data_IF_693374097489
#
_entry.id   IF_693374097489
#
_cell.length_a   1.000
_cell.length_b   1.000
_cell.length_c   1.000
_cell.angle_alpha   90.00
_cell.angle_beta   90.00
_cell.angle_gamma   90.00
#
_symmetry.space_group_name_H-M   'P 1'
#
loop_
_entity.id
_entity.type
_entity.pdbx_description
1 polymer ?
#
# COMPACT_ATOMS: atom_id res chain seq x y z
N UNK A 1 8.74 -11.36 -7.53
CA UNK A 1 8.90 -10.91 -6.50
C UNK A 1 10.07 -11.48 -5.49
N UNK A 2 10.55 -11.63 -4.49
CA UNK A 2 11.57 -11.77 -3.21
C UNK A 2 11.16 -13.38 -3.36
N UNK A 3 11.89 -14.46 -3.74
CA UNK A 3 13.72 -13.93 -3.90
C UNK A 3 13.65 -13.65 -5.48
N UNK A 4 13.28 -14.33 -6.09
CA UNK A 4 13.38 -14.21 -7.87
C UNK A 4 13.19 -12.23 -8.60
N UNK A 5 12.62 -11.91 -8.08
CA UNK A 5 12.53 -9.95 -8.06
C UNK A 5 12.19 -10.30 -9.99
N UNK A 6 11.50 -11.05 -10.19
CA UNK A 6 11.45 -11.35 -11.68
C UNK A 6 9.74 -9.95 -12.44
N UNK A 7 9.22 -9.69 -11.31
CA UNK A 7 7.43 -9.25 -11.69
C UNK A 7 7.62 -8.02 -10.47
N UNK A 8 7.51 -6.89 -11.43
CA UNK A 8 7.25 -5.54 -11.17
C UNK A 8 5.85 -5.33 -11.50
N UNK A 9 5.38 -4.13 -10.58
CA UNK A 9 4.46 -3.01 -10.93
C UNK A 9 4.85 -1.73 -11.45
N UNK A 10 4.79 -1.51 -12.38
CA UNK A 10 5.45 -0.10 -12.71
C UNK A 10 4.58 0.99 -12.52
N UNK A 11 4.78 1.80 -12.24
CA UNK A 11 3.88 3.32 -11.95
C UNK A 11 4.31 4.23 -12.90
N UNK A 12 3.23 4.90 -13.90
CA UNK A 12 4.12 6.31 -14.79
C UNK A 12 2.59 6.99 -14.90
N UNK A 13 3.62 7.77 -14.71
CA UNK A 13 2.42 9.56 -14.54
C UNK A 13 2.15 10.12 -15.92
N UNK A 14 0.95 10.36 -16.64
CA UNK A 14 1.02 11.23 -17.99
C UNK A 14 1.19 12.43 -18.18
N UNK A 15 1.30 12.90 -16.84
CA UNK A 15 1.35 14.71 -17.17
C UNK A 15 2.84 14.55 -16.21
N UNK A 16 2.94 14.32 -15.12
CA UNK A 16 4.15 14.40 -13.95
C UNK A 16 3.26 14.86 -12.64
N UNK A 17 2.22 14.44 -12.66
CA UNK A 17 1.71 15.20 -11.63
C UNK A 17 1.38 13.84 -10.69
N UNK A 18 0.89 13.93 -9.75
CA UNK A 18 0.62 12.77 -8.40
C UNK A 18 -0.23 11.40 -9.07
N UNK A 19 -1.04 11.34 -10.42
CA UNK A 19 -1.74 10.47 -10.86
C UNK A 19 -0.52 9.71 -11.40
N UNK A 20 -0.85 7.86 -11.55
CA UNK A 20 -0.21 7.10 -12.06
C UNK A 20 -1.09 6.26 -12.39
N UNK A 21 -0.71 5.57 -13.56
CA UNK A 21 -1.13 4.52 -14.72
C UNK A 21 0.02 3.13 -13.71
N UNK A 22 -0.76 2.23 -13.51
CA UNK A 22 -0.01 1.23 -12.95
C UNK A 22 -0.50 -0.45 -13.77
N UNK A 23 1.23 -0.89 -14.01
CA UNK A 23 0.89 -2.26 -15.43
C UNK A 23 2.19 -2.89 -14.72
N UNK A 24 1.67 -4.31 -14.92
CA UNK A 24 2.54 -5.30 -14.25
C UNK A 24 3.68 -5.63 -15.37
N UNK A 25 4.62 -5.57 -15.11
CA UNK A 25 5.87 -6.09 -16.41
C UNK A 25 7.12 -7.37 -16.08
N UNK A 26 7.23 -7.87 -16.42
CA UNK A 26 8.26 -8.84 -16.38
C UNK A 26 10.04 -8.35 -17.03
N UNK A 27 10.69 -8.58 -16.01
CA UNK A 27 11.51 -8.16 -16.06
C UNK A 27 13.02 -9.21 -17.29
N UNK A 28 12.08 -10.53 -17.16
CA UNK A 28 12.81 -11.31 -17.58
C UNK A 28 12.57 -11.04 -18.98
N UNK A 29 11.22 -11.42 -19.58
CA UNK A 29 10.49 -10.83 -20.88
C UNK A 29 10.86 -9.52 -21.50
N UNK A 30 11.03 -8.67 -20.32
CA UNK A 30 11.03 -7.40 -21.09
C UNK A 30 9.89 -6.84 -21.50
N UNK A 31 8.74 -7.44 -21.16
CA UNK A 31 7.72 -7.56 -21.62
C UNK A 31 6.75 -6.76 -20.44
N UNK A 32 5.69 -6.09 -20.80
CA UNK A 32 4.14 -6.38 -19.60
C UNK A 32 3.62 -7.50 -19.51
N UNK A 33 3.13 -8.08 -19.12
CA UNK A 33 2.62 -9.04 -18.76
C UNK A 33 1.43 -8.99 -19.21
N UNK A 34 0.63 -9.76 -20.17
CA UNK A 34 -0.90 -9.93 -21.09
C UNK A 34 -1.19 -10.08 -19.90
N UNK A 35 -2.83 -9.51 -20.26
CA UNK A 35 -3.58 -9.68 -18.89
C UNK A 35 -3.38 -10.13 -17.47
N UNK A 36 -2.22 -9.25 -17.39
CA UNK A 36 -1.61 -8.89 -15.87
C UNK A 36 -2.02 -7.68 -14.98
N UNK A 37 -1.84 -7.60 -13.63
CA UNK A 37 -2.46 -6.49 -13.62
C UNK A 37 -2.54 -5.16 -14.22
N UNK A 38 -3.09 -4.38 -14.29
CA UNK A 38 -3.27 -2.87 -14.70
C UNK A 38 -4.59 -1.99 -14.09
N UNK A 39 -4.29 -1.06 -13.87
CA UNK A 39 -5.01 0.16 -13.11
C UNK A 39 -4.52 1.19 -13.70
N UNK A 40 -5.98 2.08 -14.44
CA UNK A 40 -5.69 3.69 -14.92
C UNK A 40 -4.96 4.65 -14.18
N UNK A 41 -4.47 5.80 -14.56
CA UNK A 41 -4.37 6.39 -14.15
C UNK A 41 -5.18 7.72 -12.55
N UNK A 42 -4.68 7.23 -11.52
CA UNK A 42 -5.20 7.88 -10.00
C UNK A 42 -4.15 8.08 -9.04
N UNK A 43 -4.50 8.62 -7.77
CA UNK A 43 -3.93 8.69 -6.99
C UNK A 43 -3.32 7.58 -5.82
N UNK A 44 -3.96 6.18 -6.62
CA UNK A 44 -3.48 5.35 -6.10
C UNK A 44 -2.31 4.85 -5.70
N UNK A 45 -2.04 3.61 -4.83
CA UNK A 45 -0.73 3.28 -4.19
C UNK A 45 -0.98 1.41 -4.53
N UNK A 46 0.35 0.96 -5.30
CA UNK A 46 0.16 0.01 -5.00
C UNK A 46 1.63 -0.69 -4.48
N UNK A 47 1.08 -2.27 -4.16
CA UNK A 47 2.45 -2.92 -3.42
C UNK A 47 2.16 -4.12 -3.60
N UNK A 48 3.06 -5.16 -3.41
CA UNK A 48 2.73 -6.87 -3.75
C UNK A 48 2.26 -7.57 -2.39
N UNK A 49 1.23 -7.86 -2.12
CA UNK A 49 1.20 -9.17 -1.18
C UNK A 49 2.06 -10.37 -1.67
N UNK A 50 1.80 -10.76 -2.76
CA UNK A 50 2.18 -12.00 -2.57
C UNK A 50 2.21 -12.00 -4.59
N UNK A 51 2.43 -13.20 -5.43
CA UNK A 51 2.32 -13.26 -6.63
C UNK A 51 1.18 -13.04 -7.44
N UNK A 52 0.31 -13.52 -6.61
CA UNK A 52 -1.31 -13.50 -7.22
C UNK A 52 -2.18 -12.92 -6.58
N UNK A 53 -1.63 -11.45 -5.99
CA UNK A 53 -2.59 -10.37 -4.96
C UNK A 53 -1.49 -9.45 -4.97
N UNK A 54 -2.30 -8.49 -4.99
CA UNK A 54 -1.66 -6.51 -4.91
C UNK A 54 -2.70 -6.22 -4.08
N UNK A 55 -2.17 -5.39 -3.27
CA UNK A 55 -2.32 -4.10 -2.11
C UNK A 55 -2.77 -2.87 -2.65
N UNK A 56 -4.24 -2.60 -3.09
CA UNK A 56 -4.19 -1.02 -3.49
C UNK A 56 -4.44 -0.28 -2.98
N UNK A 57 -4.04 0.75 -2.64
CA UNK A 57 -4.51 1.87 -2.18
C UNK A 57 -5.31 2.87 -2.81
N UNK A 58 -6.76 2.48 -2.60
CA UNK A 58 -7.54 2.99 -4.05
C UNK A 58 -8.22 4.34 -3.92
N UNK A 59 -7.75 5.36 -5.07
CA UNK A 59 -8.56 6.17 -4.89
C UNK A 59 -9.34 6.55 -6.53
N UNK A 60 -10.09 5.59 -7.10
CA UNK A 60 -10.05 5.85 -8.47
C UNK A 60 -11.68 6.36 -7.87
N UNK A 61 -12.57 6.24 -7.11
CA UNK A 61 -13.85 6.79 -6.78
C UNK A 61 -13.90 7.84 -5.39
N UNK A 62 -14.85 8.91 -5.92
CA UNK A 62 -14.91 9.93 -4.78
C UNK A 62 -15.40 9.31 -3.31
N UNK A 63 -15.97 7.89 -3.36
CA UNK A 63 -16.21 6.85 -2.19
C UNK A 63 -15.27 6.51 -1.73
N UNK A 64 -13.75 6.35 -2.42
CA UNK A 64 -12.61 5.86 -1.85
C UNK A 64 -11.56 7.07 -1.78
N UNK A 65 -11.59 7.85 -1.97
CA UNK A 65 -10.89 8.90 -1.89
C UNK A 65 -11.13 10.12 -0.46
N UNK A 66 -10.05 10.59 0.17
CA UNK A 66 -9.88 11.59 1.35
C UNK A 66 -10.58 12.97 0.88
N UNK A 67 -11.24 14.16 1.29
CA UNK A 67 -11.09 15.47 1.13
C UNK A 67 -9.90 16.11 0.35
N UNK A 68 -8.70 15.22 0.39
CA UNK A 68 -7.35 15.56 -0.33
C UNK A 68 -7.11 15.22 -1.47
N UNK A 69 -8.04 14.03 -1.54
CA UNK A 69 -8.20 13.64 -3.17
C UNK A 69 -7.09 12.08 -3.17
N UNK A 70 -6.54 11.64 -2.00
CA UNK A 70 -5.72 10.73 -2.02
C UNK A 70 -6.75 9.34 -1.22
N UNK A 71 -6.24 8.19 -1.30
CA UNK A 71 -6.81 7.00 -0.85
C UNK A 71 -7.30 7.26 0.30
N UNK A 72 -8.18 6.67 0.42
CA UNK A 72 -9.38 6.11 1.70
C UNK A 72 -8.94 5.37 2.08
N UNK A 73 -9.09 3.76 1.16
CA UNK A 73 -9.49 2.73 1.47
C UNK A 73 -8.46 1.92 0.77
N UNK A 74 -8.28 0.55 1.63
CA UNK A 74 -6.99 -0.27 1.18
C UNK A 74 -7.91 -1.76 0.67
N UNK A 75 -7.21 -2.00 -0.27
CA UNK A 75 -8.16 -3.32 -0.94
C UNK A 75 -7.22 -4.23 -1.44
N UNK A 76 -7.57 -5.75 -1.47
CA UNK A 76 -6.50 -6.65 -1.80
C UNK A 76 -7.31 -7.22 -3.28
N UNK A 77 -6.49 -7.30 -4.30
CA UNK A 77 -6.44 -7.49 -5.35
C UNK A 77 -5.95 -8.62 -5.96
N UNK A 78 -6.86 -9.67 -6.18
CA UNK A 78 -6.20 -11.16 -6.85
C UNK A 78 -6.41 -10.82 -8.43
N UNK A 79 -4.98 -11.99 -8.27
CA UNK A 79 -5.13 -12.01 -10.19
C UNK A 79 -6.28 -12.88 -10.48
N UNK A 80 -6.30 -12.39 -12.36
CA UNK A 80 -7.40 -13.11 -13.11
C UNK A 80 -9.06 -12.39 -12.47
N UNK A 81 -8.77 -11.73 -11.36
CA UNK A 81 -10.54 -11.33 -11.47
C UNK A 81 -10.14 -9.42 -11.72
N UNK A 82 -11.05 -8.61 -11.44
CA UNK A 82 -11.30 -7.23 -11.83
C UNK A 82 -11.39 -6.37 -10.78
N UNK A 83 -10.82 -5.29 -11.44
CA UNK A 83 -10.05 -4.57 -10.07
C UNK A 83 -11.03 -3.79 -8.94
N UNK A 84 -12.36 -3.76 -9.85
CA UNK A 84 -13.68 -2.98 -8.90
C UNK A 84 -14.01 -4.49 -8.09
N UNK A 85 -13.81 -5.41 -8.34
CA UNK A 85 -14.17 -7.11 -7.07
C UNK A 85 -12.90 -7.19 -6.23
N UNK A 86 -12.00 -5.58 -5.80
CA UNK A 86 -11.26 -5.97 -5.08
C UNK A 86 -11.74 -5.99 -3.48
N UNK A 87 -11.61 -6.66 -2.76
CA UNK A 87 -11.95 -6.45 -1.19
C UNK A 87 -11.22 -5.47 -0.41
N UNK A 88 -11.88 -5.27 0.29
CA UNK A 88 -11.26 -3.82 1.04
C UNK A 88 -11.34 -4.53 2.62
N UNK A 89 -10.28 -3.91 2.85
CA UNK A 89 -9.44 -4.69 4.32
C UNK A 89 -8.91 -2.88 5.75
N UNK A 90 -9.36 -1.98 5.06
CA UNK A 90 -9.19 -0.87 5.79
C UNK A 90 -9.89 0.22 4.99
N UNK A 91 -10.25 0.93 6.27
CA UNK A 91 -11.16 2.44 5.62
C UNK A 91 -10.62 3.35 7.02
N UNK A 92 -10.13 4.80 6.01
CA UNK A 92 -10.08 5.71 6.92
C UNK A 92 -11.10 6.83 7.49
N UNK A 93 -10.92 8.19 7.83
CA UNK A 93 -12.12 8.72 7.67
C UNK A 93 -11.82 9.81 6.34
N UNK A 94 -12.95 10.49 6.29
CA UNK A 94 -12.56 11.55 5.08
C UNK A 94 -11.93 12.75 4.81
N UNK A 95 -11.45 13.13 6.59
CA UNK A 95 -10.74 14.05 6.74
C UNK A 95 -9.25 13.87 7.02
N UNK A 96 -8.96 12.72 6.83
CA UNK A 96 -7.96 12.09 7.12
C UNK A 96 -6.60 12.76 5.82
N UNK A 97 -5.87 12.39 6.04
CA UNK A 97 -4.93 12.92 4.31
C UNK A 97 -4.78 11.65 4.09
N UNK A 98 -4.57 9.72 4.43
CA UNK A 98 -4.44 9.16 3.19
C UNK A 98 -4.51 7.83 4.17
N UNK A 99 -4.68 6.83 2.86
CA UNK A 99 -3.98 5.17 3.79
C UNK A 99 -2.80 4.58 2.95
N UNK A 100 -2.27 3.90 3.12
CA UNK A 100 -1.35 2.80 2.59
C UNK A 100 -0.70 1.64 3.42
N UNK A 101 -0.25 0.94 2.02
CA UNK A 101 -0.14 -0.63 3.10
C UNK A 101 0.92 -1.02 2.19
N UNK A 102 1.84 -2.18 2.60
CA UNK A 102 3.22 -2.97 2.10
C UNK A 102 3.28 -4.01 2.67
N UNK A 103 4.28 -4.60 2.50
CA UNK A 103 4.38 -6.07 3.11
C UNK A 103 5.88 -5.67 3.37
N UNK A 104 6.47 -5.59 4.42
CA UNK A 104 7.59 -5.43 5.32
C UNK A 104 8.23 -7.09 5.32
N UNK A 105 9.57 -7.17 5.30
CA UNK A 105 9.99 -8.30 5.31
C UNK A 105 11.33 -8.27 6.17
N UNK A 106 11.08 -9.37 7.59
CA UNK A 106 12.63 -10.00 8.30
C UNK A 106 12.92 -10.74 8.62
N UNK A 107 14.15 -11.32 7.40
CA UNK A 107 14.11 -12.08 6.78
C UNK A 107 13.12 -13.06 6.00
N UNK A 108 12.87 -14.16 6.49
CA UNK A 108 11.60 -15.25 5.69
C UNK A 108 10.06 -14.33 6.42
N UNK A 109 10.51 -13.75 7.58
CA UNK A 109 9.09 -13.25 8.19
C UNK A 109 8.45 -11.95 7.38
N UNK A 110 7.25 -11.87 7.08
CA UNK A 110 6.26 -11.35 6.14
C UNK A 110 5.48 -10.38 7.20
N UNK A 111 5.63 -9.31 7.08
CA UNK A 111 4.07 -8.62 7.98
C UNK A 111 3.59 -7.63 7.11
N UNK A 112 2.19 -7.42 6.73
CA UNK A 112 1.49 -6.60 6.21
C UNK A 112 1.16 -5.50 6.86
N UNK A 113 1.86 -4.09 6.86
CA UNK A 113 1.78 -3.24 7.30
C UNK A 113 0.61 -1.78 6.80
N UNK A 114 -0.39 -1.49 7.61
CA UNK A 114 -0.92 -0.21 7.23
C UNK A 114 -0.97 0.89 7.45
N UNK A 115 -0.47 2.05 7.04
CA UNK A 115 -0.44 3.51 7.85
C UNK A 115 -1.45 4.36 7.44
N UNK A 116 -2.29 4.69 8.16
CA UNK A 116 -3.44 5.82 8.09
C UNK A 116 -2.54 7.32 8.59
N UNK A 117 -2.58 7.90 7.82
CA UNK A 117 -1.73 9.43 7.38
C UNK A 117 -3.48 10.49 8.25
N UNK A 118 -2.70 10.63 8.93
CA UNK A 118 -4.05 11.80 9.70
C UNK A 118 -4.11 13.01 9.09
N UNK A 119 -2.31 13.49 8.79
CA UNK A 119 -2.27 14.57 8.42
C UNK A 119 -0.57 14.89 8.30
N UNK A 120 -0.02 15.80 7.51
CA UNK A 120 1.51 16.03 7.42
C UNK A 120 2.59 15.57 8.70
N UNK A 121 2.24 15.60 9.94
CA UNK A 121 2.71 15.79 11.29
C UNK A 121 2.32 14.02 11.90
N UNK A 122 1.09 13.46 11.18
CA UNK A 122 0.60 12.64 12.39
C UNK A 122 0.14 11.17 11.61
N UNK A 123 0.58 10.17 12.26
CA UNK A 123 0.21 8.73 11.32
C UNK A 123 -0.55 7.84 12.46
N UNK A 124 -1.01 6.74 12.29
CA UNK A 124 -1.04 5.47 12.97
C UNK A 124 -0.62 4.41 12.25
N UNK A 125 0.02 2.72 12.37
CA UNK A 125 0.44 1.90 11.80
C UNK A 125 -0.30 0.88 12.42
N UNK A 126 -0.69 0.04 11.54
CA UNK A 126 -1.02 -1.05 12.21
C UNK A 126 -0.79 -2.64 11.28
N UNK A 127 -0.55 -3.86 12.00
CA UNK A 127 -0.62 -4.48 11.57
C UNK A 127 -1.68 -5.56 10.89
N UNK A 128 -1.98 -6.15 9.84
CA UNK A 128 -2.96 -6.79 9.42
C UNK A 128 -2.08 -8.72 10.14
N UNK A 129 -2.97 -9.08 10.69
CA UNK A 129 -2.82 -10.73 11.46
C UNK A 129 -3.48 -11.57 10.82
N UNK A 130 -2.59 -12.98 10.75
CA UNK A 130 -3.17 -14.11 9.88
C UNK A 130 -5.51 -14.47 9.85
N UNK A 131 -5.33 -13.69 10.80
CA UNK A 131 -6.94 -13.66 11.07
C UNK A 131 -7.82 -12.48 10.15
N UNK A 132 -6.40 -12.07 9.60
CA UNK A 132 -7.75 -10.28 9.15
C UNK A 132 -7.83 -9.25 9.88
N UNK A 133 -7.64 -9.28 11.63
CA UNK A 133 -7.37 -8.35 12.20
C UNK A 133 -6.72 -7.20 11.64
N UNK A 134 -7.05 -5.96 11.95
CA UNK A 134 -5.76 -5.04 11.63
C UNK A 134 -5.54 -4.06 13.21
N UNK A 135 -4.67 -4.65 13.79
CA UNK A 135 -3.97 -4.19 15.08
C UNK A 135 -3.21 -2.95 14.81
N UNK A 136 -3.54 -1.67 15.67
CA UNK A 136 -2.99 -1.14 15.71
C UNK A 136 -1.72 -0.24 16.67
N UNK A 137 -1.02 -0.31 16.19
CA UNK A 137 0.71 -0.17 17.17
C UNK A 137 0.27 1.38 18.26
N UNK A 138 0.91 0.89 19.37
CA UNK A 138 0.12 2.05 20.43
C UNK A 138 1.81 2.52 20.36
N UNK A 139 1.89 3.60 18.98
CA UNK A 139 3.08 4.60 19.07
C UNK A 139 2.42 5.78 18.81
N UNK A 140 3.42 7.01 19.12
CA UNK A 140 3.39 8.32 19.24
C UNK A 140 2.51 8.56 17.86
N UNK A 141 1.91 9.67 17.80
CA UNK A 141 1.15 9.95 16.59
C UNK A 141 2.20 10.96 15.56
N UNK A 142 3.05 11.16 16.55
CA UNK A 142 4.53 11.81 15.83
C UNK A 142 5.75 11.15 15.27
N UNK A 143 5.27 9.68 15.10
CA UNK A 143 6.36 8.52 14.67
C UNK A 143 7.16 9.01 13.24
N UNK A 144 7.64 8.75 12.65
CA UNK A 144 8.59 8.60 11.75
C UNK A 144 9.59 7.44 11.46
N UNK A 145 9.79 7.73 10.07
CA UNK A 145 11.03 6.25 9.81
C UNK A 145 11.17 4.58 10.54
N UNK A 146 9.94 4.25 10.06
CA UNK A 146 9.51 2.63 10.35
C UNK A 146 10.60 2.15 9.76
N UNK A 147 10.79 1.31 10.41
CA UNK A 147 11.16 -0.18 10.01
C UNK A 147 11.09 -1.35 10.96
N UNK A 148 11.24 -2.83 10.53
CA UNK A 148 11.25 -4.00 11.04
C UNK A 148 12.78 -4.51 10.99
N UNK A 149 13.32 -4.85 11.77
CA UNK A 149 14.56 -5.80 11.89
C UNK A 149 14.56 -6.33 12.96
N UNK A 150 15.11 -7.74 13.47
CA UNK A 150 15.38 -8.55 14.16
C UNK A 150 14.42 -9.08 15.33
N UNK A 151 13.40 -9.27 14.62
CA UNK A 151 11.74 -8.78 15.56
C UNK A 151 11.65 -7.74 16.05
N UNK A 152 11.89 -7.00 15.81
CA UNK A 152 12.03 -5.33 16.64
C UNK A 152 11.09 -3.73 15.47
N UNK A 153 10.52 -3.28 16.62
CA UNK A 153 10.15 -1.91 15.22
C UNK A 153 11.14 -1.06 16.01
N UNK A 154 11.59 -0.54 15.13
CA UNK A 154 12.73 0.31 14.96
C UNK A 154 11.64 1.99 14.20
N UNK A 155 11.48 3.16 14.71
CA UNK A 155 10.77 4.22 14.92
C UNK A 155 11.49 5.65 15.43
N UNK A 156 11.86 6.55 14.82
CA UNK A 156 11.85 7.87 15.19
C UNK A 156 10.54 8.90 15.73
N UNK A 157 10.95 9.36 16.26
CA UNK A 157 9.63 10.71 16.51
C UNK A 157 10.43 11.92 16.42
N UNK A 158 8.99 13.09 16.05
CA UNK A 158 9.79 14.14 16.13
C UNK A 158 9.55 14.99 16.99
N UNK A 159 9.29 14.87 18.29
CA UNK A 159 9.33 15.41 19.85
C UNK A 159 10.73 14.90 20.47
N UNK A 160 10.97 15.66 21.33
CA UNK A 160 12.10 15.22 22.05
C UNK A 160 11.43 14.09 22.98
N UNK A 161 12.42 13.55 23.45
CA UNK A 161 12.15 12.06 24.19
C UNK A 161 12.50 12.24 25.48
#
# INVERSE_FOLDING_TARGET
LYPDFNLCLVSMSPDGGDASEMREFDIATKSFVHGGFRAPASKSGFSWLDKDTVIVSAAFDEADKTKSGYPRVIKLWKRDTKLEDATPIFEAQKEDLAVGAAVEYDGDRRYLVLARTLNFFASHIFLRLPSGENKQLPLPDDMTDTAIFRDQLVFGVRSPW
#
